data_IF_944414277300
#
_entry.id   IF_944414277300
#
_cell.length_a   1.000
_cell.length_b   1.000
_cell.length_c   1.000
_cell.angle_alpha   90.00
_cell.angle_beta   90.00
_cell.angle_gamma   90.00
#
_symmetry.space_group_name_H-M   'P 1'
#
loop_
_entity.id
_entity.type
_entity.pdbx_description
1 polymer ?
#
# COMPACT_ATOMS: atom_id res chain seq x y z
N UNK A 1 -15.85 2.04 6.06
CA UNK A 1 -14.91 1.98 7.00
C UNK A 1 -13.92 2.81 6.33
N UNK A 2 -13.85 4.45 7.06
CA UNK A 2 -12.75 5.47 6.42
C UNK A 2 -11.97 5.97 7.40
N UNK A 3 -10.22 5.42 7.47
CA UNK A 3 -9.73 6.29 7.83
C UNK A 3 -9.51 7.69 8.52
N UNK A 4 -9.66 7.80 9.65
CA UNK A 4 -9.81 9.23 9.82
C UNK A 4 -8.56 9.45 10.63
N UNK A 5 -7.64 10.73 10.56
CA UNK A 5 -6.29 11.60 11.11
C UNK A 5 -6.64 12.54 11.69
N UNK A 6 -6.85 12.69 12.87
CA UNK A 6 -7.55 13.55 13.98
C UNK A 6 -6.32 14.31 14.83
N UNK A 7 -5.98 16.08 14.47
CA UNK A 7 -4.70 16.35 15.52
C UNK A 7 -5.54 17.44 16.50
N UNK A 8 -5.54 16.80 17.48
CA UNK A 8 -5.60 17.51 19.25
C UNK A 8 -5.01 18.63 18.89
N UNK A 9 -5.49 19.97 19.68
CA UNK A 9 -4.78 20.91 20.64
C UNK A 9 -3.47 20.67 21.15
N UNK A 10 -4.01 19.73 22.12
CA UNK A 10 -2.26 19.19 22.64
C UNK A 10 -1.33 18.94 21.47
N UNK A 11 -1.46 19.35 20.22
CA UNK A 11 -0.37 18.65 19.50
C UNK A 11 -0.50 16.95 19.11
N UNK A 12 -1.32 16.47 19.66
CA UNK A 12 -1.25 14.72 19.43
C UNK A 12 -1.59 14.53 18.41
N UNK A 13 -1.43 13.74 17.42
CA UNK A 13 -2.06 12.72 16.52
C UNK A 13 -2.82 12.00 16.10
N UNK A 14 -4.06 11.05 16.43
CA UNK A 14 -4.29 9.58 16.46
C UNK A 14 -4.85 9.44 15.36
N UNK A 15 -5.33 7.97 15.28
CA UNK A 15 -5.99 7.56 13.78
C UNK A 15 -6.99 6.67 14.53
N UNK A 16 -8.28 6.86 13.69
CA UNK A 16 -9.06 5.70 13.74
C UNK A 16 -9.77 5.23 12.88
N UNK A 17 -9.94 4.07 12.68
CA UNK A 17 -11.37 3.67 11.54
C UNK A 17 -13.02 3.88 12.09
N UNK A 18 -13.77 4.74 11.01
CA UNK A 18 -15.16 4.57 11.47
C UNK A 18 -15.99 4.89 10.39
N UNK A 19 -17.45 4.34 10.90
CA UNK A 19 -18.42 4.47 9.63
C UNK A 19 -19.11 5.50 9.77
N UNK A 20 -19.74 6.53 8.93
CA UNK A 20 -20.06 8.19 9.51
C UNK A 20 -21.68 7.51 9.19
N UNK A 21 -22.29 8.07 10.12
CA UNK A 21 -23.85 7.48 9.96
C UNK A 21 -24.34 9.27 10.09
N UNK A 22 -24.83 9.10 8.79
CA UNK A 22 -25.57 10.25 8.06
C UNK A 22 -24.63 11.59 8.18
N UNK A 23 -23.33 11.01 7.39
CA UNK A 23 -22.14 12.05 7.82
C UNK A 23 -21.72 12.85 8.87
N UNK A 24 -21.41 12.23 10.42
CA UNK A 24 -21.32 12.37 11.63
C UNK A 24 -20.89 11.42 12.26
N UNK A 25 -19.76 11.69 12.94
CA UNK A 25 -19.42 10.81 13.90
C UNK A 25 -20.42 9.97 14.67
N UNK A 26 -20.37 8.30 14.95
CA UNK A 26 -21.54 7.91 15.76
C UNK A 26 -21.47 7.59 17.45
N UNK A 27 -20.18 7.89 17.69
CA UNK A 27 -19.36 8.40 19.19
C UNK A 27 -18.94 9.50 19.52
N UNK A 28 -18.33 9.83 20.79
CA UNK A 28 -17.51 11.00 20.94
C UNK A 28 -16.34 10.99 21.57
N UNK A 29 -14.97 11.36 20.37
CA UNK A 29 -13.87 11.23 20.86
C UNK A 29 -13.09 11.93 21.33
N UNK A 30 -12.53 11.21 22.34
CA UNK A 30 -11.19 11.86 23.55
C UNK A 30 -10.37 12.39 22.64
N UNK A 31 -9.45 12.73 23.10
CA UNK A 31 -7.81 12.80 22.86
C UNK A 31 -7.25 11.46 24.02
N UNK A 32 -6.26 10.82 23.51
CA UNK A 32 -5.87 9.76 24.62
C UNK A 32 -4.73 10.63 25.20
N UNK A 33 -4.06 12.07 25.34
CA UNK A 33 -3.37 12.37 26.12
C UNK A 33 -3.75 13.31 27.01
N UNK A 34 -4.23 14.25 26.20
CA UNK A 34 -5.24 15.49 27.21
C UNK A 34 -6.84 15.07 27.86
N UNK A 35 -7.28 13.89 27.21
CA UNK A 35 -8.87 13.73 27.46
C UNK A 35 -9.70 15.08 26.77
N UNK A 36 -9.52 15.79 26.05
CA UNK A 36 -10.08 16.76 25.25
C UNK A 36 -11.44 16.39 24.64
N UNK A 37 -11.96 16.89 23.66
CA UNK A 37 -13.31 15.93 23.28
C UNK A 37 -12.88 16.81 21.54
N UNK A 38 -12.73 15.73 20.89
CA UNK A 38 -12.04 15.95 19.70
C UNK A 38 -13.39 15.71 18.30
N UNK A 39 -14.29 15.61 18.64
CA UNK A 39 -15.44 14.97 17.83
C UNK A 39 -16.04 16.32 17.33
N UNK A 40 -16.04 17.57 16.87
CA UNK A 40 -15.97 18.76 16.51
C UNK A 40 -15.02 18.69 15.07
N UNK A 41 -13.79 18.73 15.70
CA UNK A 41 -13.25 18.11 14.50
C UNK A 41 -13.21 17.09 13.95
N UNK A 42 -12.82 15.57 14.17
CA UNK A 42 -13.59 14.79 13.48
C UNK A 42 -14.80 15.04 12.44
N UNK A 43 -15.70 15.66 12.62
CA UNK A 43 -16.78 15.77 12.27
C UNK A 43 -16.34 17.15 11.01
N UNK A 44 -15.37 17.67 11.46
CA UNK A 44 -14.71 19.00 10.55
C UNK A 44 -14.40 18.27 9.53
N UNK A 45 -13.23 17.07 9.41
CA UNK A 45 -13.13 16.11 7.98
C UNK A 45 -13.49 15.70 7.79
N UNK A 46 -14.32 14.61 8.30
CA UNK A 46 -15.09 13.82 7.49
C UNK A 46 -16.08 14.56 6.41
N UNK A 47 -16.63 15.66 6.94
CA UNK A 47 -17.09 16.48 5.97
C UNK A 47 -16.29 17.14 4.62
N UNK A 48 -15.12 17.68 4.97
CA UNK A 48 -13.66 17.87 4.12
C UNK A 48 -13.70 16.46 3.08
N UNK A 49 -13.41 15.10 3.31
CA UNK A 49 -13.17 13.89 2.69
C UNK A 49 -14.84 13.67 1.72
N UNK A 50 -15.81 13.66 2.69
CA UNK A 50 -17.07 13.23 1.90
C UNK A 50 -17.20 14.57 0.82
N UNK A 51 -16.59 15.73 0.46
CA UNK A 51 -16.52 17.14 -0.31
C UNK A 51 -15.72 16.25 -1.51
N UNK A 52 -14.28 15.71 -1.15
CA UNK A 52 -13.72 15.44 -1.81
C UNK A 52 -13.76 14.26 -2.89
N UNK A 53 -14.71 13.29 -2.28
CA UNK A 53 -15.16 12.19 -2.94
C UNK A 53 -16.67 12.10 -3.97
N UNK A 54 -17.39 13.15 -3.44
CA UNK A 54 -18.54 13.54 -4.16
C UNK A 54 -18.15 14.48 -5.97
N UNK A 55 -16.86 14.95 -5.55
CA UNK A 55 -16.46 15.79 -6.90
C UNK A 55 -16.10 14.72 -7.91
N UNK A 56 -15.38 13.27 -7.47
CA UNK A 56 -15.21 12.35 -8.29
C UNK A 56 -15.99 11.69 -8.95
N UNK A 57 -17.46 11.50 -8.50
CA UNK A 57 -18.73 10.77 -9.15
C UNK A 57 -19.67 11.59 -9.71
N UNK A 58 -19.18 13.24 -9.88
CA UNK A 58 -19.82 13.58 -10.84
C UNK A 58 -19.57 13.26 -12.41
N UNK A 59 -20.64 12.66 -12.96
CA UNK A 59 -20.87 12.10 -14.36
C UNK A 59 -20.25 13.16 -15.45
N UNK A 60 -19.21 13.05 -16.00
CA UNK A 60 -18.83 13.76 -17.12
C UNK A 60 -19.84 13.85 -18.60
N UNK A 61 -20.58 14.48 -18.64
CA UNK A 61 -21.77 15.00 -19.63
C UNK A 61 -21.27 16.29 -20.05
N UNK A 62 -20.03 16.71 -21.03
CA UNK A 62 -20.32 17.57 -21.77
C UNK A 62 -18.98 17.41 -22.10
N UNK A 63 -18.88 17.73 -23.55
CA UNK A 63 -17.68 17.93 -23.98
C UNK A 63 -16.74 19.46 -23.83
N UNK A 64 -16.05 19.31 -22.49
CA UNK A 64 -15.77 20.60 -21.93
C UNK A 64 -14.24 20.63 -21.56
N UNK A 65 -13.75 21.62 -22.48
CA UNK A 65 -12.40 22.47 -22.98
C UNK A 65 -11.78 22.10 -21.79
N UNK A 66 -10.18 21.43 -22.02
CA UNK A 66 -9.45 21.12 -20.78
C UNK A 66 -9.15 22.50 -19.85
N UNK A 67 -10.06 23.04 -18.92
CA UNK A 67 -9.43 23.90 -17.96
C UNK A 67 -8.44 23.68 -17.03
N UNK A 68 -7.27 23.87 -17.63
CA UNK A 68 -5.71 24.02 -16.12
C UNK A 68 -6.40 25.11 -14.98
N UNK A 69 -6.64 24.33 -14.17
CA UNK A 69 -6.81 25.31 -13.25
C UNK A 69 -5.65 25.20 -12.66
N UNK A 70 -5.35 26.58 -12.89
CA UNK A 70 -4.10 27.59 -12.41
C UNK A 70 -4.14 27.84 -11.14
N UNK A 71 -3.95 26.94 -10.11
CA UNK A 71 -3.45 27.36 -8.87
C UNK A 71 -2.85 28.28 -8.60
N UNK A 72 -3.01 30.14 -8.77
CA UNK A 72 -2.68 31.10 -8.75
C UNK A 72 -2.07 30.93 -6.92
N UNK A 73 -0.72 30.31 -6.32
CA UNK A 73 -0.34 30.39 -5.49
C UNK A 73 0.47 31.82 -5.30
N UNK A 74 -0.42 32.41 -4.42
CA UNK A 74 -0.06 33.73 -3.88
C UNK A 74 0.50 33.99 -2.40
N UNK A 75 1.75 33.59 -2.85
CA UNK A 75 2.48 33.81 -0.97
C UNK A 75 2.53 35.09 -1.15
N UNK A 76 2.14 35.68 0.17
CA UNK A 76 2.31 36.41 1.00
C UNK A 76 3.83 36.40 1.19
N UNK A 77 4.73 37.06 0.76
CA UNK A 77 6.05 37.32 1.27
C UNK A 77 6.17 37.81 2.20
N UNK A 78 6.27 37.23 3.43
CA UNK A 78 6.47 37.79 4.95
C UNK A 78 7.74 37.82 4.67
N UNK A 79 8.14 39.04 4.88
CA UNK A 79 9.59 39.44 5.09
C UNK A 79 10.19 39.12 6.15
N UNK A 80 11.15 38.24 6.38
CA UNK A 80 12.28 37.78 7.03
C UNK A 80 12.26 39.18 8.61
N UNK A 81 12.17 39.12 10.05
CA UNK A 81 13.69 40.44 10.62
C UNK A 81 14.72 40.18 10.25
N UNK A 82 15.26 40.95 10.61
CA UNK A 82 16.95 41.29 10.67
C UNK A 82 17.39 40.47 11.43
N UNK A 83 18.13 39.62 11.38
CA UNK A 83 19.23 38.54 11.84
C UNK A 83 19.81 39.22 11.90
N UNK A 84 20.23 39.42 13.60
CA UNK A 84 21.49 40.34 14.19
C UNK A 84 22.56 38.89 14.07
N UNK A 85 24.14 39.67 13.38
CA UNK A 85 24.74 38.43 13.68
C UNK A 85 25.27 37.97 14.90
N UNK A 86 25.11 37.21 15.35
CA UNK A 86 25.50 36.28 15.96
C UNK A 86 26.77 36.09 16.62
N UNK A 87 27.56 36.80 17.03
CA UNK A 87 29.36 36.09 17.36
C UNK A 87 29.75 34.82 16.82
N UNK A 88 30.39 34.41 15.86
CA UNK A 88 31.14 33.16 15.94
C UNK A 88 31.52 32.59 17.33
N UNK A 89 31.28 31.57 18.06
CA UNK A 89 31.54 30.69 18.91
C UNK A 89 32.94 30.37 18.60
N UNK A 90 34.29 29.95 19.25
CA UNK A 90 35.25 29.98 19.71
C UNK A 90 35.78 28.58 18.61
N UNK A 91 37.16 28.83 17.82
CA UNK A 91 37.56 27.44 17.42
C UNK A 91 37.81 25.97 18.17
N UNK A 92 37.26 24.84 17.98
CA UNK A 92 37.56 23.99 18.56
C UNK A 92 39.22 24.05 18.47
N UNK A 93 39.66 23.31 20.26
CA UNK A 93 41.34 22.90 20.06
C UNK A 93 41.75 22.04 18.68
N UNK A 94 42.58 22.20 18.31
CA UNK A 94 43.20 21.37 17.49
C UNK A 94 43.04 19.95 18.21
N UNK A 95 42.75 18.94 17.50
CA UNK A 95 42.79 17.65 18.20
C UNK A 95 44.73 16.68 17.50
N UNK A 96 45.60 16.51 18.46
CA UNK A 96 46.41 16.10 17.99
C UNK A 96 46.13 14.70 17.07
N UNK A 97 47.47 14.39 16.19
CA UNK A 97 47.47 13.47 15.52
C UNK A 97 47.98 12.16 16.38
N UNK A 98 47.26 10.93 16.43
CA UNK A 98 47.87 10.22 17.02
C UNK A 98 48.13 9.46 16.17
N UNK A 99 49.52 9.07 16.48
CA UNK A 99 50.13 8.37 15.90
C UNK A 99 50.01 7.09 16.29
N UNK A 100 49.55 5.72 15.76
CA UNK A 100 50.23 4.39 16.16
C UNK A 100 48.66 3.90 16.65
N UNK A 101 48.16 3.55 15.38
CA UNK A 101 47.44 1.97 15.42
C UNK A 101 47.14 1.22 14.36
N UNK A 102 48.54 0.40 14.38
CA UNK A 102 48.62 -1.05 13.49
C UNK A 102 48.70 -0.83 11.77
N UNK A 103 49.56 -0.41 11.44
CA UNK A 103 50.21 -0.94 9.98
C UNK A 103 49.67 -2.40 9.72
N UNK A 104 48.42 -2.86 9.65
CA UNK A 104 47.92 -3.69 9.06
C UNK A 104 49.40 -4.86 8.69
N UNK A 105 49.71 -5.62 8.83
CA UNK A 105 50.84 -6.70 8.55
C UNK A 105 50.20 -7.02 7.05
N UNK A 106 50.79 -6.44 5.43
CA UNK A 106 49.98 -6.68 4.21
C UNK A 106 50.49 -8.45 4.10
N UNK A 107 49.52 -8.99 4.49
CA UNK A 107 49.96 -10.80 3.95
C UNK A 107 50.37 -10.87 2.89
N UNK A 108 51.48 -11.30 2.53
CA UNK A 108 51.67 -11.43 1.48
C UNK A 108 50.64 -12.00 0.13
N UNK A 109 50.58 -11.30 -0.69
CA UNK A 109 49.48 -11.51 -1.87
C UNK A 109 49.98 -12.81 -2.83
N UNK A 110 49.41 -13.83 -2.52
CA UNK A 110 49.45 -14.75 -3.76
C UNK A 110 49.23 -15.19 -4.61
N UNK A 111 50.16 -14.75 -5.72
CA UNK A 111 49.72 -14.93 -6.73
C UNK A 111 48.75 -15.30 -7.87
N UNK A 112 47.44 -15.15 -7.16
CA UNK A 112 46.17 -15.92 -8.04
C UNK A 112 46.01 -15.50 -9.24
N UNK A 113 45.48 -16.63 -9.63
CA UNK A 113 45.01 -16.39 -11.04
C UNK A 113 44.21 -14.99 -11.44
N UNK A 114 44.24 -14.80 -12.84
CA UNK A 114 43.80 -13.50 -12.88
C UNK A 114 41.92 -13.16 -12.59
N UNK A 115 41.70 -12.62 -11.41
CA UNK A 115 40.13 -12.58 -11.09
C UNK A 115 39.21 -12.08 -12.66
N UNK A 116 38.17 -12.70 -12.60
CA UNK A 116 37.06 -12.85 -13.39
C UNK A 116 36.38 -12.01 -13.22
N UNK A 117 36.57 -10.40 -13.66
CA UNK A 117 35.60 -9.60 -13.30
C UNK A 117 33.88 -9.81 -13.89
N UNK A 118 34.03 -10.49 -14.57
CA UNK A 118 32.28 -11.10 -14.88
C UNK A 118 32.13 -12.23 -14.08
N UNK A 119 32.14 -12.91 -13.70
CA UNK A 119 32.31 -13.55 -12.77
C UNK A 119 31.74 -13.15 -11.52
N UNK A 120 31.94 -11.60 -10.95
CA UNK A 120 31.70 -11.10 -10.57
C UNK A 120 29.85 -10.06 -10.50
N UNK A 121 30.17 -10.21 -11.70
CA UNK A 121 28.37 -9.70 -12.36
C UNK A 121 27.80 -10.89 -12.17
N UNK A 122 27.89 -11.93 -12.32
CA UNK A 122 27.19 -13.00 -12.25
C UNK A 122 26.85 -13.59 -10.54
N UNK A 123 27.56 -13.51 -9.92
CA UNK A 123 27.37 -13.30 -8.52
C UNK A 123 26.53 -12.22 -7.52
N UNK A 124 26.52 -11.47 -8.72
CA UNK A 124 25.53 -10.19 -7.97
C UNK A 124 24.62 -10.42 -8.65
N UNK A 125 24.10 -10.83 -9.59
CA UNK A 125 22.85 -10.98 -10.19
C UNK A 125 21.71 -12.44 -9.75
N UNK A 126 23.01 -13.48 -9.21
CA UNK A 126 22.46 -14.55 -8.21
C UNK A 126 21.89 -14.07 -6.88
N UNK A 127 23.24 -13.27 -5.86
CA UNK A 127 22.70 -13.01 -5.02
C UNK A 127 21.33 -12.06 -5.20
N UNK A 128 21.30 -10.90 -5.88
CA UNK A 128 20.04 -10.25 -6.39
C UNK A 128 18.54 -11.32 -6.51
N UNK A 129 18.78 -12.24 -7.44
CA UNK A 129 18.08 -13.00 -7.15
C UNK A 129 17.48 -13.13 -6.35
N UNK A 130 18.65 -14.35 -5.17
CA UNK A 130 17.97 -15.02 -3.99
C UNK A 130 17.19 -14.42 -3.07
N UNK A 131 18.16 -12.90 -3.06
CA UNK A 131 17.74 -12.17 -2.07
C UNK A 131 16.23 -11.61 -2.25
N UNK A 132 15.91 -11.61 -3.77
CA UNK A 132 14.51 -11.15 -4.05
C UNK A 132 13.60 -12.14 -3.43
N UNK A 133 13.74 -13.53 -3.70
CA UNK A 133 13.15 -14.52 -3.69
C UNK A 133 12.78 -14.87 -2.02
N UNK A 134 13.88 -14.96 -1.38
CA UNK A 134 13.70 -14.71 0.05
C UNK A 134 12.68 -13.27 0.70
N UNK A 135 12.92 -12.54 0.20
CA UNK A 135 12.55 -11.23 0.35
C UNK A 135 10.57 -11.91 -0.33
N UNK A 136 10.22 -11.97 -1.04
CA UNK A 136 9.08 -12.80 -1.50
C UNK A 136 8.55 -13.75 -0.60
N UNK A 137 8.77 -14.14 -0.23
CA UNK A 137 9.02 -15.24 0.67
C UNK A 137 8.02 -14.88 2.34
N UNK A 138 9.05 -13.96 2.79
CA UNK A 138 8.72 -13.24 3.73
C UNK A 138 7.46 -12.16 3.99
N UNK A 139 7.20 -11.72 2.58
CA UNK A 139 6.30 -11.04 2.41
C UNK A 139 5.10 -11.83 2.43
N UNK A 140 4.97 -13.02 1.32
CA UNK A 140 4.48 -13.84 1.52
C UNK A 140 3.55 -14.70 2.73
N UNK A 141 4.13 -14.71 3.78
CA UNK A 141 4.08 -15.53 5.16
C UNK A 141 3.74 -14.70 6.29
N UNK A 142 4.16 -13.14 6.61
CA UNK A 142 4.20 -12.18 7.34
C UNK A 142 3.27 -11.16 7.37
N UNK A 143 3.11 -10.60 5.72
CA UNK A 143 2.14 -9.54 5.37
C UNK A 143 2.45 -8.24 5.61
N UNK A 144 3.36 -7.97 6.80
CA UNK A 144 4.09 -6.99 7.03
C UNK A 144 5.21 -6.37 5.78
N UNK A 145 4.96 -4.92 5.65
CA UNK A 145 5.15 -3.77 4.78
C UNK A 145 6.34 -2.84 5.61
N UNK A 146 7.51 -3.89 5.76
CA UNK A 146 8.26 -2.91 6.36
C UNK A 146 9.60 -1.84 5.40
N UNK A 147 9.44 -0.65 4.94
CA UNK A 147 10.13 -0.20 4.22
C UNK A 147 11.58 -0.39 3.94
N UNK A 148 12.30 -1.02 5.39
CA UNK A 148 13.43 -1.23 5.87
C UNK A 148 14.20 -2.77 4.66
N UNK A 149 13.62 -3.54 4.32
CA UNK A 149 13.34 -4.47 3.44
C UNK A 149 14.80 -4.53 1.88
N UNK A 150 14.55 -3.53 1.90
CA UNK A 150 15.84 -3.02 0.56
C UNK A 150 17.15 -3.21 1.31
N UNK A 151 17.30 -3.33 2.52
CA UNK A 151 18.87 -3.43 2.94
C UNK A 151 19.61 -4.93 2.81
N UNK A 152 18.79 -5.77 3.01
CA UNK A 152 18.96 -7.70 2.84
C UNK A 152 19.25 -7.61 1.43
N UNK A 153 18.40 -7.37 0.46
CA UNK A 153 18.48 -7.85 -0.87
C UNK A 153 20.30 -7.29 -1.61
N UNK A 154 20.26 -5.72 -1.09
CA UNK A 154 21.38 -4.90 -1.20
C UNK A 154 22.44 -6.25 -0.78
N UNK A 155 22.32 -6.31 0.54
CA UNK A 155 23.45 -6.71 1.35
C UNK A 155 23.71 -8.18 0.06
N UNK A 156 22.87 -9.39 0.04
CA UNK A 156 23.14 -10.57 -0.76
C UNK A 156 23.38 -10.29 -2.17
N UNK A 157 23.06 -9.20 -2.78
CA UNK A 157 23.86 -9.02 -4.41
C UNK A 157 24.72 -8.72 -3.82
N UNK A 158 25.35 -7.02 -3.20
CA UNK A 158 26.82 -7.34 -2.41
C UNK A 158 27.93 -8.13 -1.76
N UNK A 159 27.39 -9.31 -1.30
CA UNK A 159 28.02 -10.69 -0.85
C UNK A 159 28.20 -11.86 -1.88
N UNK A 160 27.12 -11.80 -2.95
CA UNK A 160 27.39 -12.86 -4.11
C UNK A 160 28.25 -12.31 -4.92
N UNK A 161 28.38 -10.96 -5.25
CA UNK A 161 29.24 -10.56 -6.34
C UNK A 161 30.71 -10.04 -5.49
N UNK A 162 30.72 -10.11 -4.39
CA UNK A 162 32.17 -10.37 -3.33
C UNK A 162 32.70 -11.65 -3.43
N UNK A 163 31.80 -12.35 -3.04
CA UNK A 163 32.18 -13.93 -2.78
C UNK A 163 33.00 -14.80 -4.36
N UNK A 164 32.28 -14.31 -5.23
CA UNK A 164 32.46 -14.36 -6.65
C UNK A 164 33.19 -13.60 -7.33
N UNK A 165 33.50 -12.54 -7.09
CA UNK A 165 34.83 -11.71 -7.78
C UNK A 165 35.71 -11.60 -7.17
N UNK A 166 36.44 -12.56 -5.91
CA UNK A 166 37.32 -12.99 -5.16
C UNK A 166 38.05 -11.81 -4.81
N UNK A 167 37.20 -10.63 -4.23
CA UNK A 167 37.91 -9.67 -3.53
C UNK A 167 38.24 -8.24 -4.69
N UNK A 168 37.84 -8.26 -6.02
CA UNK A 168 38.53 -7.05 -6.90
C UNK A 168 37.68 -6.53 -6.89
N UNK A 169 37.23 -5.72 -5.92
CA UNK A 169 36.62 -4.38 -5.83
C UNK A 169 36.79 -3.65 -6.51
N UNK A 170 36.69 -3.37 -7.92
CA UNK A 170 36.96 -2.07 -9.02
C UNK A 170 35.38 -1.46 -8.43
N UNK A 171 35.75 -0.10 -8.26
CA UNK A 171 34.92 0.97 -8.16
C UNK A 171 33.43 0.81 -9.34
N UNK A 172 34.10 0.33 -10.57
CA UNK A 172 32.71 -0.21 -11.47
C UNK A 172 32.03 -1.48 -11.27
N UNK A 173 32.27 -2.34 -10.84
CA UNK A 173 31.56 -3.75 -10.06
C UNK A 173 30.64 -3.45 -9.24
N UNK A 174 30.98 -2.19 -8.21
CA UNK A 174 30.10 -1.52 -7.17
C UNK A 174 29.28 -0.73 -7.78
N UNK A 175 29.22 0.03 -8.79
CA UNK A 175 28.47 0.84 -9.19
C UNK A 175 27.33 -0.20 -10.32
N UNK A 176 27.82 -1.31 -10.93
CA UNK A 176 26.83 -2.39 -11.30
C UNK A 176 26.07 -2.96 -10.86
N UNK A 177 26.49 -3.57 -9.74
CA UNK A 177 25.84 -4.60 -9.18
C UNK A 177 24.63 -3.31 -8.01
N UNK A 178 25.07 -2.44 -7.96
CA UNK A 178 23.53 -1.37 -7.56
C UNK A 178 22.49 -1.18 -8.71
N UNK A 179 23.50 -1.11 -9.79
CA UNK A 179 22.67 -0.49 -11.09
C UNK A 179 21.31 -2.00 -10.96
N UNK A 180 21.93 -3.24 -10.79
CA UNK A 180 21.11 -4.77 -10.76
C UNK A 180 20.18 -4.59 -10.00
N UNK A 181 20.72 -4.02 -8.71
CA UNK A 181 20.06 -4.42 -7.52
C UNK A 181 18.91 -3.15 -7.37
N UNK A 182 18.74 -2.06 -7.66
CA UNK A 182 17.68 -0.78 -8.16
C UNK A 182 16.67 -1.69 -9.11
N UNK A 183 17.35 -2.51 -10.07
CA UNK A 183 16.22 -2.75 -11.57
C UNK A 183 15.72 -3.90 -10.63
N UNK A 184 16.11 -5.04 -9.35
CA UNK A 184 15.45 -5.98 -9.24
C UNK A 184 14.75 -5.28 -8.06
N UNK A 185 14.65 -4.20 -7.53
CA UNK A 185 14.00 -4.02 -6.52
C UNK A 185 12.88 -3.47 -7.33
N UNK A 186 12.81 -2.74 -7.88
CA UNK A 186 11.61 -1.85 -9.05
C UNK A 186 10.43 -3.52 -9.71
N UNK A 187 11.60 -4.26 -10.12
CA UNK A 187 11.02 -5.13 -10.72
C UNK A 187 10.01 -6.26 -9.75
N UNK A 188 10.63 -6.36 -8.53
CA UNK A 188 9.74 -7.19 -7.68
C UNK A 188 8.61 -6.06 -7.00
N UNK A 189 8.40 -4.87 -7.41
CA UNK A 189 7.60 -3.83 -7.14
C UNK A 189 6.69 -4.07 -7.85
N UNK A 190 6.78 -4.09 -9.25
CA UNK A 190 6.36 -4.63 -10.00
C UNK A 190 5.62 -5.33 -10.53
N UNK A 191 5.97 -6.58 -9.98
CA UNK A 191 5.59 -7.67 -9.41
C UNK A 191 4.45 -7.94 -8.76
N UNK A 192 4.77 -7.16 -7.56
CA UNK A 192 4.08 -7.55 -6.38
C UNK A 192 2.58 -6.52 -6.86
N UNK A 193 2.39 -5.21 -7.90
CA UNK A 193 1.11 -4.55 -8.16
C UNK A 193 0.38 -5.09 -9.08
N UNK A 194 1.65 -5.94 -10.19
CA UNK A 194 0.87 -6.95 -11.34
C UNK A 194 -0.15 -8.18 -10.27
N UNK A 195 0.35 -8.60 -9.54
CA UNK A 195 -0.05 -9.81 -8.72
C UNK A 195 -1.27 -9.27 -7.71
N UNK A 196 -1.39 -7.97 -7.12
CA UNK A 196 -2.57 -7.20 -6.68
C UNK A 196 -3.64 -7.28 -7.63
N UNK A 197 -3.02 -6.59 -9.12
CA UNK A 197 -3.99 -6.19 -10.00
C UNK A 197 -4.88 -7.23 -10.77
N UNK A 198 -4.07 -8.64 -10.60
CA UNK A 198 -4.62 -9.99 -10.98
C UNK A 198 -5.63 -10.32 -9.72
N UNK A 199 -5.22 -10.06 -8.74
CA UNK A 199 -5.96 -10.46 -7.93
C UNK A 199 -7.13 -9.73 -7.62
N UNK A 200 -7.39 -8.76 -7.91
CA UNK A 200 -8.11 -7.85 -7.91
C UNK A 200 -8.74 -7.58 -9.16
N UNK A 201 -8.31 -8.12 -10.11
CA UNK A 201 -9.34 -8.61 -11.80
C UNK A 201 -9.87 -9.75 -11.29
N UNK A 202 -9.42 -10.74 -10.80
CA UNK A 202 -9.93 -12.10 -10.45
C UNK A 202 -11.11 -12.00 -9.43
N UNK A 203 -11.07 -10.97 -8.32
CA UNK A 203 -12.18 -10.93 -7.73
C UNK A 203 -13.13 -10.03 -8.09
N UNK A 204 -12.82 -9.08 -9.25
CA UNK A 204 -13.48 -8.14 -9.83
C UNK A 204 -13.85 -8.48 -11.73
N UNK A 205 -13.41 -9.67 -11.59
CA UNK A 205 -13.40 -10.60 -12.53
C UNK A 205 -15.09 -11.15 -13.02
N UNK A 206 -15.79 -10.34 -14.06
CA UNK A 206 -16.74 -10.54 -14.66
C UNK A 206 -17.52 -11.80 -14.82
N UNK A 207 -16.20 -12.98 -14.65
CA UNK A 207 -16.44 -14.49 -14.64
C UNK A 207 -17.15 -14.96 -13.22
N UNK A 208 -17.07 -14.06 -12.26
CA UNK A 208 -17.38 -15.12 -11.19
C UNK A 208 -18.86 -14.36 -10.34
N UNK A 209 -19.10 -13.06 -10.51
CA UNK A 209 -20.51 -12.61 -10.68
C UNK A 209 -21.60 -13.14 -11.67
N UNK A 210 -21.21 -13.17 -12.36
CA UNK A 210 -22.14 -14.06 -13.43
C UNK A 210 -21.89 -15.51 -13.19
N UNK A 211 -21.52 -16.23 -13.30
CA UNK A 211 -21.29 -17.37 -12.99
C UNK A 211 -21.77 -17.70 -11.67
N UNK A 212 -21.72 -17.04 -10.84
CA UNK A 212 -22.22 -17.49 -9.50
C UNK A 212 -23.82 -17.11 -9.39
N UNK A 213 -23.93 -15.47 -10.12
CA UNK A 213 -25.72 -15.56 -10.51
C UNK A 213 -26.04 -16.61 -11.17
N UNK A 214 -25.65 -17.22 -12.53
CA UNK A 214 -26.44 -18.34 -13.49
C UNK A 214 -26.10 -19.33 -12.48
N UNK A 215 -25.43 -20.07 -11.21
CA UNK A 215 -25.54 -20.84 -10.86
C UNK A 215 -26.67 -21.16 -9.47
N UNK A 216 -26.86 -19.57 -8.81
CA UNK A 216 -27.87 -19.39 -7.78
C UNK A 216 -29.24 -19.71 -8.74
N UNK A 217 -29.45 -18.97 -10.36
CA UNK A 217 -30.63 -18.88 -11.01
C UNK A 217 -30.96 -20.22 -11.09
N UNK A 218 -29.75 -21.15 -11.50
CA UNK A 218 -30.26 -22.44 -11.86
C UNK A 218 -30.79 -23.33 -10.32
N UNK A 219 -30.47 -23.19 -9.39
CA UNK A 219 -30.46 -24.11 -7.93
C UNK A 219 -31.85 -23.27 -8.05
N UNK A 220 -32.13 -21.87 -8.13
CA UNK A 220 -33.53 -21.52 -7.69
C UNK A 220 -34.45 -21.79 -8.22
N UNK A 221 -34.17 -22.33 -9.82
CA UNK A 221 -35.48 -22.79 -10.93
C UNK A 221 -35.62 -24.26 -10.44
N UNK A 222 -35.03 -24.70 -9.94
CA UNK A 222 -34.55 -26.28 -9.57
C UNK A 222 -35.62 -26.76 -8.68
N UNK A 223 -35.80 -25.08 -7.23
CA UNK A 223 -36.38 -25.07 -5.93
C UNK A 223 -37.52 -24.52 -6.67
N UNK A 224 -37.71 -24.35 -7.72
CA UNK A 224 -38.90 -23.89 -7.65
C UNK A 224 -39.70 -24.01 -9.01
N UNK A 225 -39.94 -25.27 -9.81
CA UNK A 225 -40.38 -25.52 -10.46
C UNK A 225 -41.47 -25.32 -11.28
N UNK A 226 -42.55 -24.91 -10.43
CA UNK A 226 -43.62 -24.32 -10.64
C UNK A 226 -43.57 -22.69 -10.73
N UNK A 227 -42.54 -22.22 -10.32
CA UNK A 227 -42.69 -20.85 -10.10
C UNK A 227 -43.86 -20.19 -9.21
N UNK A 228 -44.94 -21.01 -7.97
CA UNK A 228 -45.99 -20.53 -7.59
C UNK A 228 -45.19 -20.01 -6.31
N UNK A 229 -46.38 -18.59 -5.74
CA UNK A 229 -45.83 -17.91 -5.03
C UNK A 229 -45.65 -18.46 -3.43
N UNK A 230 -46.07 -19.99 -3.16
CA UNK A 230 -45.83 -20.84 -2.20
C UNK A 230 -44.71 -21.41 -1.75
N UNK A 231 -44.04 -21.54 -2.82
CA UNK A 231 -43.12 -22.49 -3.32
C UNK A 231 -41.42 -21.08 -3.04
N UNK A 232 -41.82 -20.03 -3.76
CA UNK A 232 -40.91 -19.00 -3.74
C UNK A 232 -40.72 -18.38 -1.90
N UNK A 233 -42.21 -18.02 -1.37
CA UNK A 233 -42.26 -18.38 -0.12
C UNK A 233 -41.53 -19.15 0.83
N UNK A 234 -41.39 -20.22 0.21
CA UNK A 234 -40.57 -21.28 0.86
C UNK A 234 -39.31 -21.44 0.94
N UNK A 235 -38.92 -20.88 -0.59
CA UNK A 235 -37.46 -20.65 -0.69
C UNK A 235 -36.53 -19.44 -0.03
N UNK A 236 -37.64 -18.20 0.07
CA UNK A 236 -37.07 -17.32 0.53
C UNK A 236 -37.19 -17.30 2.13
N UNK A 237 -38.08 -18.01 3.10
CA UNK A 237 -37.81 -18.13 4.20
C UNK A 237 -36.84 -19.43 4.55
N UNK A 238 -36.64 -20.18 3.63
CA UNK A 238 -35.58 -21.24 3.83
C UNK A 238 -33.64 -20.56 3.98
N UNK A 239 -33.80 -20.01 2.87
CA UNK A 239 -32.44 -18.84 3.02
C UNK A 239 -32.53 -17.85 4.15
N UNK A 240 -33.29 -17.17 4.52
CA UNK A 240 -33.46 -15.92 5.60
C UNK A 240 -33.75 -17.10 6.81
N UNK A 241 -34.08 -17.98 7.14
CA UNK A 241 -33.91 -19.09 8.58
C UNK A 241 -35.52 -17.99 8.90
N UNK A 242 -36.58 -17.88 8.21
CA UNK A 242 -37.82 -17.07 8.62
C UNK A 242 -38.98 -17.76 8.20
N UNK A 243 -40.10 -17.69 8.83
CA UNK A 243 -40.98 -18.75 8.58
C UNK A 243 -41.45 -18.20 7.13
N UNK A 244 -42.18 -19.10 6.16
CA UNK A 244 -43.01 -18.94 4.97
C UNK A 244 -44.04 -17.72 5.11
N UNK A 245 -44.91 -17.75 6.06
CA UNK A 245 -45.75 -16.95 6.18
C UNK A 245 -45.25 -15.17 6.63
N UNK A 246 -43.80 -15.22 6.96
CA UNK A 246 -43.57 -13.72 7.80
C UNK A 246 -42.48 -13.53 6.36
N UNK A 247 -42.77 -13.42 4.99
CA UNK A 247 -41.82 -13.53 3.93
C UNK A 247 -43.00 -12.97 3.20
N UNK A 248 -42.87 -11.21 2.43
CA UNK A 248 -44.23 -10.37 2.32
C UNK A 248 -44.52 -10.69 0.79
N UNK A 249 -45.61 -9.75 0.17
CA UNK A 249 -45.78 -10.69 -0.84
C UNK A 249 -44.87 -9.59 -1.90
N UNK A 250 -44.27 -8.66 -1.45
CA UNK A 250 -43.70 -7.51 -1.84
C UNK A 250 -42.22 -8.67 -2.33
N UNK A 251 -41.49 -9.41 -1.15
CA UNK A 251 -40.38 -9.68 -1.52
C UNK A 251 -40.65 -10.88 -2.49
N UNK A 252 -41.47 -11.57 -2.41
CA UNK A 252 -41.47 -12.64 -3.66
C UNK A 252 -42.32 -11.96 -4.77
N UNK A 253 -42.82 -11.27 -5.29
CA UNK A 253 -42.78 -10.15 -6.33
C UNK A 253 -41.46 -9.85 -7.07
N UNK A 254 -40.72 -8.97 -6.26
CA UNK A 254 -39.52 -8.67 -6.27
C UNK A 254 -38.13 -9.95 -6.93
N UNK A 255 -38.49 -11.18 -6.28
CA UNK A 255 -38.12 -12.26 -6.32
C UNK A 255 -38.11 -12.80 -8.05
N UNK A 256 -39.55 -13.08 -7.96
CA UNK A 256 -40.00 -13.43 -9.14
C UNK A 256 -39.91 -12.42 -10.13
N UNK A 257 -40.20 -11.03 -10.25
CA UNK A 257 -39.02 -9.41 -11.20
C UNK A 257 -37.43 -10.47 -11.59
N UNK A 258 -37.03 -10.59 -10.69
CA UNK A 258 -35.28 -10.70 -10.71
C UNK A 258 -35.02 -11.70 -10.93
N UNK A 259 -35.35 -13.13 -10.71
CA UNK A 259 -34.76 -14.16 -10.59
C UNK A 259 -35.38 -15.50 -11.71
N UNK A 260 -36.68 -14.95 -12.02
CA UNK A 260 -37.22 -16.06 -13.10
C UNK A 260 -37.48 -15.48 -14.45
N UNK A 261 -37.15 -16.20 -15.64
CA UNK A 261 -37.18 -15.09 -16.43
C UNK A 261 -38.74 -15.85 -16.97
N UNK A 262 -39.30 -14.86 -17.47
CA UNK A 262 -40.65 -14.77 -18.67
C UNK A 262 -40.88 -15.59 -19.34
#
# INVERSE_FOLDING_TARGET
MIELKVQCDCGQRYKFDVEPVNGQMPFSVHCPICGAEGTEKANALLRQNETLLAVAAAPATGPGALRVNRSAYATPVSAPPPITPVASPAAPPAQRPFPGLAQRVATPKTPGKPPNFWMGIVGGLVGALSGAVIYFLIFSYTGFTFRLFAIPVGFFAGLGAHLLGRGEGSKELGGITAILAMAGIVAAQYFVALGWWNKALSHAGAGSGYTVMVATAKEAVKAIPTGSDSEIRNYLAGDEGVAPTAVSDDDVKNFRERNLPE
#
